data_IF_066307058842
#
_entry.id   IF_066307058842
#
_cell.length_a   1.000
_cell.length_b   1.000
_cell.length_c   1.000
_cell.angle_alpha   90.00
_cell.angle_beta   90.00
_cell.angle_gamma   90.00
#
_symmetry.space_group_name_H-M   'P 1'
#
loop_
_entity.id
_entity.type
_entity.pdbx_description
1 polymer ?
#
# COMPACT_ATOMS: atom_id res chain seq x y z
N UNK A 1 -8.79 5.38 9.96
CA UNK A 1 -10.23 6.05 9.07
C UNK A 1 -9.80 5.26 7.86
N UNK A 2 -10.67 5.00 7.04
CA UNK A 2 -10.74 4.13 5.18
C UNK A 2 -10.53 5.72 4.35
N UNK A 3 -9.39 4.97 3.23
CA UNK A 3 -9.51 6.89 2.13
C UNK A 3 -10.61 6.59 1.41
N UNK A 4 -10.89 7.55 1.08
CA UNK A 4 -11.69 7.48 0.29
C UNK A 4 -11.85 7.19 -1.31
N UNK A 5 -10.95 7.36 -1.77
CA UNK A 5 -10.48 6.33 -3.33
C UNK A 5 -11.06 4.84 -2.68
N UNK A 6 -10.75 4.08 -1.69
CA UNK A 6 -10.98 3.18 -1.38
C UNK A 6 -12.72 2.98 -1.25
N UNK A 7 -13.08 3.28 -0.99
CA UNK A 7 -14.68 3.86 -0.40
C UNK A 7 -15.56 4.03 -1.70
N UNK A 8 -15.06 4.46 -2.83
CA UNK A 8 -15.67 4.58 -3.85
C UNK A 8 -15.44 3.46 -4.97
N UNK A 9 -14.60 2.54 -4.47
CA UNK A 9 -14.46 1.15 -5.55
C UNK A 9 -16.20 0.46 -5.40
N UNK A 10 -16.29 0.21 -6.47
CA UNK A 10 -18.14 -0.38 -7.15
C UNK A 10 -17.67 -1.69 -6.40
N UNK A 11 -17.63 -2.49 -6.90
CA UNK A 11 -16.89 -3.83 -6.40
C UNK A 11 -16.66 -4.20 -4.80
N UNK A 12 -17.54 -5.11 -4.26
CA UNK A 12 -17.78 -4.97 -2.74
C UNK A 12 -16.33 -5.86 -2.90
N UNK A 13 -15.85 -7.16 -3.19
CA UNK A 13 -14.82 -7.85 -3.02
C UNK A 13 -13.90 -7.03 -3.22
N UNK A 14 -13.49 -5.99 -4.39
CA UNK A 14 -11.99 -4.84 -4.64
C UNK A 14 -11.95 -4.39 -3.65
N UNK A 15 -13.67 -3.82 -2.80
CA UNK A 15 -12.41 -2.47 -1.95
C UNK A 15 -12.90 -3.43 -0.76
N UNK A 16 -13.62 -4.34 -0.65
CA UNK A 16 -12.90 -5.22 0.71
C UNK A 16 -11.29 -5.46 0.64
N UNK A 17 -11.04 -5.91 -0.58
CA UNK A 17 -9.64 -6.11 -0.34
C UNK A 17 -8.44 -5.27 -0.49
N UNK A 18 -8.62 -4.03 -0.78
CA UNK A 18 -8.20 -3.18 -0.37
C UNK A 18 -8.49 -2.06 0.68
N UNK A 19 -9.20 -2.36 1.15
CA UNK A 19 -9.42 -1.82 3.16
C UNK A 19 -8.40 -2.82 3.81
N UNK A 20 -8.29 -4.14 3.59
CA UNK A 20 -7.93 -4.92 4.25
C UNK A 20 -5.97 -4.77 4.16
N UNK A 21 -6.01 -4.60 2.67
CA UNK A 21 -4.81 -3.84 2.54
C UNK A 21 -3.63 -2.72 3.16
N UNK A 22 -5.05 -1.92 3.37
CA UNK A 22 -4.63 -0.27 3.66
C UNK A 22 -4.56 -0.85 5.00
N UNK A 23 -5.65 -1.00 6.09
CA UNK A 23 -5.60 -1.57 7.39
C UNK A 23 -4.14 -1.74 7.58
N UNK A 24 -3.72 -3.39 7.15
CA UNK A 24 -2.42 -4.16 6.56
C UNK A 24 -1.52 -3.25 7.05
N UNK A 25 -1.11 -2.74 6.35
CA UNK A 25 0.05 -2.07 5.71
C UNK A 25 0.23 -0.35 5.37
N UNK A 26 -0.64 0.33 6.17
CA UNK A 26 -0.92 1.66 5.87
C UNK A 26 0.53 2.61 6.59
N UNK A 27 1.04 1.79 7.83
CA UNK A 27 2.14 2.37 8.34
C UNK A 27 3.36 2.14 7.57
N UNK A 28 3.49 0.43 7.18
CA UNK A 28 5.08 0.35 6.72
C UNK A 28 4.81 1.34 5.06
N UNK A 29 3.81 1.33 4.64
CA UNK A 29 3.66 2.67 3.27
C UNK A 29 4.25 3.52 3.64
N UNK A 30 3.30 4.41 4.63
CA UNK A 30 3.96 5.69 5.48
C UNK A 30 5.22 6.00 5.60
N UNK A 31 5.64 4.89 6.25
CA UNK A 31 7.28 5.24 6.43
C UNK A 31 8.12 4.75 5.53
N UNK A 32 7.85 3.92 3.98
CA UNK A 32 8.56 3.82 3.21
C UNK A 32 8.52 5.11 2.39
N UNK A 33 7.38 6.56 2.44
CA UNK A 33 7.19 7.52 1.84
C UNK A 33 7.38 7.96 2.44
N UNK A 34 7.69 8.46 3.81
CA UNK A 34 8.05 9.72 4.64
C UNK A 34 9.99 9.63 4.87
N UNK A 35 10.10 8.16 4.70
CA UNK A 35 11.87 8.29 4.67
C UNK A 35 12.44 9.00 3.45
N UNK A 36 11.76 8.85 2.41
CA UNK A 36 12.59 9.54 1.12
C UNK A 36 11.75 11.05 1.20
N UNK A 37 10.52 11.77 1.55
CA UNK A 37 9.79 13.02 1.45
C UNK A 37 10.29 13.77 2.61
N UNK A 38 10.18 13.01 3.79
CA UNK A 38 10.84 13.86 5.30
C UNK A 38 9.29 14.67 5.52
N UNK A 39 8.41 14.82 4.65
CA UNK A 39 7.04 16.07 5.17
C UNK A 39 6.27 15.31 5.31
N UNK A 40 4.96 15.24 6.72
CA UNK A 40 3.96 14.55 6.73
C UNK A 40 2.85 14.66 5.74
N UNK A 41 2.63 16.17 5.18
CA UNK A 41 1.39 16.34 4.59
C UNK A 41 1.89 15.58 2.70
N UNK A 42 2.85 16.15 2.44
CA UNK A 42 3.30 15.50 1.02
C UNK A 42 3.55 13.67 1.09
N UNK A 43 3.88 13.58 2.51
CA UNK A 43 3.89 11.47 2.86
C UNK A 43 2.17 11.17 2.36
N UNK A 44 1.32 12.09 3.13
CA UNK A 44 -0.10 11.51 3.54
C UNK A 44 -0.71 11.34 1.54
N UNK A 45 -0.29 13.07 0.94
CA UNK A 45 -0.79 13.07 -0.39
C UNK A 45 -0.03 11.62 -1.26
N UNK A 46 1.03 11.57 -0.54
CA UNK A 46 1.62 10.38 -2.06
C UNK A 46 1.41 8.91 -1.67
N UNK A 47 0.83 8.47 -0.29
CA UNK A 47 -0.09 7.78 0.23
C UNK A 47 -1.20 7.49 -0.82
N UNK A 48 -1.95 8.62 -0.65
CA UNK A 48 -3.18 8.26 -1.41
C UNK A 48 -3.02 8.04 -2.73
N UNK A 49 -2.17 8.44 -3.59
CA UNK A 49 -1.99 8.42 -5.02
C UNK A 49 -1.27 6.83 -5.26
N UNK A 50 -0.59 6.54 -4.05
CA UNK A 50 0.41 4.93 -4.36
C UNK A 50 -1.24 4.07 -3.99
N UNK A 51 -1.78 4.14 -3.51
CA UNK A 51 -3.58 3.33 -3.31
C UNK A 51 -4.19 3.75 -4.38
N UNK A 52 -4.30 4.84 -4.99
CA UNK A 52 -5.40 5.06 -6.17
C UNK A 52 -4.20 3.93 -7.16
N UNK A 53 -3.07 4.09 -7.68
CA UNK A 53 -2.23 3.13 -8.49
C UNK A 53 -2.44 1.62 -7.96
N UNK A 54 -2.66 1.35 -6.89
CA UNK A 54 -2.60 0.18 -6.14
C UNK A 54 -4.03 -0.61 -6.50
N UNK A 55 -5.36 -0.11 -6.78
CA UNK A 55 -6.65 0.03 -6.76
C UNK A 55 -6.41 -0.30 -8.66
N UNK A 56 -5.90 0.09 -9.30
CA UNK A 56 -5.81 -0.22 -10.70
C UNK A 56 -4.81 -1.78 -10.41
N UNK A 57 -4.25 -2.14 -9.81
CA UNK A 57 -3.88 -3.29 -9.99
C UNK A 57 -4.47 -4.69 -9.01
N UNK A 58 -5.53 -4.14 -8.83
CA UNK A 58 -6.16 -5.19 -7.85
C UNK A 58 -5.98 -6.71 -8.30
N UNK A 59 -6.42 -7.07 -9.83
CA UNK A 59 -6.11 -8.84 -10.13
C UNK A 59 -4.77 -8.88 -9.98
N UNK A 60 -3.58 -8.02 -10.10
CA UNK A 60 -2.41 -8.29 -10.26
C UNK A 60 -2.02 -9.13 -8.56
N UNK A 61 -2.62 -8.00 -7.58
CA UNK A 61 -2.30 -8.11 -6.37
C UNK A 61 -2.83 -9.49 -5.89
N UNK A 62 -4.15 -9.74 -6.37
CA UNK A 62 -4.50 -10.72 -5.61
C UNK A 62 -3.74 -12.01 -5.67
N UNK A 63 -3.39 -12.05 -7.15
CA UNK A 63 -2.66 -13.29 -7.71
C UNK A 63 -1.19 -13.16 -6.53
N UNK A 64 -0.63 -12.03 -6.09
CA UNK A 64 0.25 -12.39 -5.61
C UNK A 64 0.42 -13.33 -4.23
N UNK A 65 1.53 -13.76 -3.98
CA UNK A 65 1.73 -14.12 -2.32
C UNK A 65 2.43 -13.01 -1.64
N UNK A 66 1.97 -12.81 -0.15
CA UNK A 66 1.85 -12.17 0.45
C UNK A 66 3.26 -11.51 0.45
N UNK A 67 4.77 -12.22 0.76
CA UNK A 67 6.68 -11.70 0.92
C UNK A 67 6.07 -10.61 -0.88
N UNK A 68 5.59 -11.49 -2.06
CA UNK A 68 5.49 -10.72 -3.46
C UNK A 68 4.49 -9.26 -3.45
N UNK A 69 3.48 -9.48 -2.79
CA UNK A 69 2.75 -8.78 -2.47
C UNK A 69 3.18 -7.20 -1.86
N UNK A 70 4.07 -7.36 -0.63
CA UNK A 70 4.61 -6.57 0.46
C UNK A 70 5.55 -5.93 -0.44
N UNK A 71 6.58 -6.47 -1.29
CA UNK A 71 7.72 -5.92 -2.34
C UNK A 71 6.79 -4.68 -3.17
N UNK A 72 6.17 -5.40 -3.65
CA UNK A 72 5.40 -4.61 -5.10
C UNK A 72 4.62 -3.37 -4.14
N UNK A 73 4.07 -3.41 -3.32
CA UNK A 73 3.11 -2.41 -2.70
C UNK A 73 4.05 -1.15 -1.86
N UNK A 74 5.37 -1.96 -1.76
CA UNK A 74 6.72 -1.01 -1.02
C UNK A 74 7.14 -0.43 -2.08
N UNK A 75 7.34 -1.24 -3.36
CA UNK A 75 8.21 -0.24 -4.55
C UNK A 75 7.15 0.61 -5.13
N UNK A 76 5.97 0.42 -5.39
CA UNK A 76 4.76 1.14 -5.80
C UNK A 76 4.92 2.80 -5.21
N UNK A 77 5.05 2.82 -3.93
CA UNK A 77 5.50 3.59 -2.84
C UNK A 77 6.29 3.91 -3.03
N UNK A 78 7.22 3.46 -3.04
CA UNK A 78 8.73 4.71 -3.26
C UNK A 78 8.98 5.42 -4.57
N UNK A 79 8.06 4.55 -5.67
CA UNK A 79 8.25 4.84 -6.89
C UNK A 79 7.33 6.17 -7.11
N UNK A 80 6.25 6.50 -6.43
CA UNK A 80 5.67 7.10 -6.65
C UNK A 80 5.99 8.20 -5.56
N UNK A 81 7.18 8.47 -4.72
CA UNK A 81 7.43 9.52 -3.91
C UNK A 81 8.71 9.76 -4.06
N UNK A 82 9.55 8.91 -4.84
CA UNK A 82 10.66 9.49 -6.24
C UNK A 82 10.16 10.52 -7.29
N UNK A 83 9.19 10.16 -7.51
CA UNK A 83 8.29 10.55 -8.99
C UNK A 83 8.34 12.40 -8.47
N UNK A 84 7.68 12.43 -7.42
CA UNK A 84 7.13 13.43 -6.77
C UNK A 84 8.74 14.06 -6.48
N UNK A 85 9.68 13.85 -5.96
CA UNK A 85 10.75 14.82 -5.52
C UNK A 85 11.82 14.97 -7.29
N UNK A 86 11.33 13.89 -8.11
CA UNK A 86 12.05 14.16 -9.43
C UNK A 86 11.39 15.45 -10.20
N UNK A 87 9.97 15.73 -10.03
CA UNK A 87 8.65 16.52 -10.58
C UNK A 87 9.18 18.02 -10.02
N UNK A 88 9.95 17.83 -8.29
CA UNK A 88 9.93 18.95 -8.01
C UNK A 88 11.51 19.83 -8.27
N UNK A 89 12.49 18.54 -9.19
CA UNK A 89 13.73 18.86 -9.33
C UNK A 89 13.76 18.99 -11.05
N UNK A 90 12.43 18.95 -11.65
CA UNK A 90 12.61 19.05 -13.17
C UNK A 90 13.01 17.58 -13.80
N UNK A 91 13.20 16.95 -13.06
CA UNK A 91 14.05 15.32 -13.62
C UNK A 91 12.98 14.06 -14.03
N UNK A 92 12.94 13.96 -15.27
CA UNK A 92 12.31 12.90 -15.35
C UNK A 92 11.78 11.57 -14.73
N UNK A 93 10.38 11.22 -14.68
CA UNK A 93 10.30 10.40 -13.99
C UNK A 93 10.62 9.31 -14.55
N UNK A 94 10.87 7.74 -13.00
CA UNK A 94 10.86 6.44 -13.97
C UNK A 94 9.55 5.96 -13.83
N UNK A 95 9.05 5.04 -14.60
CA UNK A 95 8.11 4.44 -14.74
C UNK A 95 7.96 3.14 -13.30
N UNK A 96 6.70 2.83 -13.10
CA UNK A 96 6.91 2.01 -12.08
C UNK A 96 7.51 0.66 -12.65
N UNK A 97 7.63 0.48 -13.84
CA UNK A 97 7.75 -1.00 -14.37
C UNK A 97 9.13 -0.86 -14.16
N UNK A 98 10.21 0.24 -14.74
CA UNK A 98 11.44 0.34 -14.57
C UNK A 98 11.76 0.33 -12.83
N UNK A 99 11.17 0.86 -12.49
CA UNK A 99 11.30 0.92 -10.74
C UNK A 99 11.70 -0.56 -10.31
N UNK A 100 10.72 -1.19 -11.18
CA UNK A 100 10.53 -3.02 -10.14
C UNK A 100 11.28 -3.51 -10.64
N UNK A 101 11.66 -3.37 -12.13
CA UNK A 101 13.05 -4.35 -12.15
C UNK A 101 14.62 -3.99 -11.94
N UNK A 102 14.67 -2.66 -11.30
CA UNK A 102 15.63 -2.05 -10.66
C UNK A 102 15.64 -2.37 -9.15
N UNK A 103 14.37 -2.73 -8.67
CA UNK A 103 14.56 -2.89 -6.73
C UNK A 103 14.31 -4.27 -7.02
N UNK A 104 15.30 -4.84 -5.59
CA UNK A 104 14.89 -6.49 -5.34
C UNK A 104 14.62 -6.08 -3.90
N UNK A 105 13.39 -7.57 -4.06
CA UNK A 105 12.85 -7.37 -2.36
C UNK A 105 14.55 -7.51 -1.76
N UNK A 106 14.39 -6.62 -0.18
CA UNK A 106 16.04 -7.04 0.38
C UNK A 106 15.02 -7.46 1.65
N UNK A 107 16.19 -8.02 2.40
CA UNK A 107 15.90 -8.93 3.87
C UNK A 107 15.24 -7.80 4.42
N UNK A 108 15.58 -6.34 4.66
CA UNK A 108 15.54 -5.53 5.44
C UNK A 108 13.95 -4.80 5.31
N UNK A 109 13.27 -4.91 4.56
CA UNK A 109 11.62 -4.82 3.98
C UNK A 109 11.05 -5.95 4.57
N UNK A 110 11.42 -7.17 4.93
CA UNK A 110 10.87 -8.18 4.99
C UNK A 110 11.04 -8.15 6.96
N UNK A 111 11.88 -7.68 7.30
CA UNK A 111 12.01 -7.68 8.84
C UNK A 111 11.62 -6.28 9.39
N UNK A 112 11.42 -5.32 8.81
CA UNK A 112 10.48 -4.13 8.68
C UNK A 112 9.04 -4.48 9.12
N UNK A 113 8.71 -5.16 8.34
CA UNK A 113 7.25 -5.57 7.85
C UNK A 113 6.74 -6.53 9.32
N UNK A 114 7.64 -7.33 9.32
CA UNK A 114 7.12 -8.26 10.69
C UNK A 114 7.52 -7.28 12.03
N UNK A 115 8.61 -6.42 12.01
CA UNK A 115 8.86 -5.60 13.38
C UNK A 115 7.42 -4.67 13.62
N UNK A 116 6.73 -4.13 12.35
CA UNK A 116 5.83 -3.35 12.26
C UNK A 116 4.07 -3.84 12.67
N UNK A 117 4.27 -4.98 11.77
CA UNK A 117 2.64 -5.65 11.61
C UNK A 117 3.13 -7.20 12.84
N UNK A 118 3.19 -7.14 14.11
CA UNK A 118 3.03 -8.40 14.92
C UNK A 118 2.30 -9.47 14.16
N UNK A 119 2.58 -10.76 13.94
CA UNK A 119 1.29 -11.97 14.08
C UNK A 119 0.17 -11.44 14.62
N UNK A 120 0.27 -11.72 16.18
CA UNK A 120 -1.01 -11.04 16.80
C UNK A 120 -2.26 -9.90 16.56
N UNK A 121 -1.61 -9.09 15.94
CA UNK A 121 -1.48 -8.30 15.65
C UNK A 121 -2.73 -8.18 14.16
N UNK A 122 -2.42 -8.89 13.47
CA UNK A 122 -2.78 -9.54 12.08
C UNK A 122 -4.18 -10.28 12.58
N UNK A 123 -3.48 -11.03 13.23
CA UNK A 123 -4.79 -12.58 13.93
C UNK A 123 -5.97 -11.30 14.13
N UNK A 124 -5.75 -10.65 15.47
CA UNK A 124 -6.59 -9.77 15.81
C UNK A 124 -7.95 -9.07 14.64
N UNK A 125 -7.10 -8.36 13.91
CA UNK A 125 -7.11 -7.72 13.22
C UNK A 125 -8.28 -8.69 11.47
N UNK A 126 -7.95 -9.95 11.58
CA UNK A 126 -8.25 -10.60 10.83
C UNK A 126 -9.97 -11.80 11.55
N UNK A 127 -9.77 -11.61 12.81
CA UNK A 127 -10.70 -11.97 13.72
C UNK A 127 -11.90 -10.73 13.70
N UNK A 128 -11.44 -9.71 13.83
CA UNK A 128 -12.38 -8.63 13.64
C UNK A 128 -12.91 -8.57 11.91
N UNK A 129 -12.17 -8.60 11.20
CA UNK A 129 -13.04 -8.13 9.98
C UNK A 129 -13.97 -9.36 9.39
N UNK A 130 -14.38 -10.60 9.92
CA UNK A 130 -15.85 -10.67 9.78
C UNK A 130 -16.87 -10.21 10.04
N UNK A 131 -16.71 -9.40 11.53
CA UNK A 131 -17.75 -8.73 12.27
C UNK A 131 -17.78 -7.75 10.94
N UNK A 132 -16.76 -7.00 10.64
CA UNK A 132 -17.27 -5.84 9.91
C UNK A 132 -17.74 -6.18 8.32
N UNK A 133 -17.05 -7.14 7.79
CA UNK A 133 -17.39 -7.85 6.43
C UNK A 133 -18.99 -8.34 6.44
N UNK A 134 -19.45 -9.06 6.93
CA UNK A 134 -21.08 -9.57 7.75
C UNK A 134 -21.62 -7.71 8.05
N UNK A 135 -21.19 -6.88 8.07
CA UNK A 135 -22.21 -5.80 8.18
C UNK A 135 -21.94 -5.23 6.95
N UNK A 136 -20.20 -5.33 6.04
CA UNK A 136 -20.75 -4.69 4.85
C UNK A 136 -21.95 -5.16 3.83
N UNK A 137 -21.75 -6.57 3.97
CA UNK A 137 -22.67 -7.22 3.15
C UNK A 137 -23.80 -6.99 3.33
N UNK A 138 -24.41 -7.01 4.90
CA UNK A 138 -26.34 -6.53 5.02
C UNK A 138 -26.32 -4.89 4.61
N UNK A 139 -25.06 -4.24 4.44
CA UNK A 139 -25.63 -2.96 3.87
C UNK A 139 -25.61 -2.77 2.42
#
# INVERSE_FOLDING_TARGET
>A
MIPYCILVIEDDDDREFMTLLYIRYQRLLYKEIYEILKNSWNTEDILQATLVKLIDKIPELRQKERPQLVGYICAAARNTALNFLRAQDKIAPFSFEEYMMQSEPNEERRQMEEYMISKDEIDELVRRWPKLDDRSKML
#
